data_IF_556950483326
#
_entry.id   IF_556950483326
#
_cell.length_a   1.000
_cell.length_b   1.000
_cell.length_c   1.000
_cell.angle_alpha   90.00
_cell.angle_beta   90.00
_cell.angle_gamma   90.00
#
_symmetry.space_group_name_H-M   'P 1'
#
loop_
_entity.id
_entity.type
_entity.pdbx_description
1 polymer ?
#
# COMPACT_ATOMS: atom_id res chain seq x y z
N UNK A 1 -17.54 8.23 -3.47
CA UNK A 1 -15.86 8.17 -2.35
C UNK A 1 -16.10 6.42 -2.03
N UNK A 2 -15.00 5.25 -1.81
CA UNK A 2 -15.22 4.18 -1.21
C UNK A 2 -14.99 4.69 0.25
N UNK A 3 -15.06 4.07 1.26
CA UNK A 3 -15.72 4.20 2.75
C UNK A 3 -13.66 4.05 2.89
N UNK A 4 -12.91 3.33 2.16
CA UNK A 4 -11.39 3.14 2.62
C UNK A 4 -10.39 4.11 2.11
N UNK A 5 -10.95 4.77 1.39
CA UNK A 5 -10.07 5.70 1.04
C UNK A 5 -9.27 7.02 1.76
N UNK A 6 -8.17 6.56 1.48
CA UNK A 6 -7.40 8.33 2.36
C UNK A 6 -6.40 8.92 1.77
N UNK A 7 -6.69 10.59 1.92
CA UNK A 7 -6.26 11.06 1.37
C UNK A 7 -4.56 11.09 1.73
N UNK A 8 -3.55 10.68 0.60
CA UNK A 8 -1.74 11.20 0.67
C UNK A 8 -1.93 11.66 1.78
N UNK A 9 -2.47 13.06 1.72
CA UNK A 9 -2.02 14.29 2.85
C UNK A 9 -2.32 14.52 4.36
N UNK A 10 -3.11 13.33 4.60
CA UNK A 10 -3.53 12.64 6.18
C UNK A 10 -2.34 12.08 6.46
N UNK A 11 -1.70 10.85 5.43
CA UNK A 11 -0.34 10.16 5.75
C UNK A 11 1.09 10.90 6.14
N UNK A 12 1.95 10.70 7.18
CA UNK A 12 2.89 11.06 7.09
C UNK A 12 4.17 9.86 6.97
N UNK A 13 4.78 9.87 5.51
CA UNK A 13 5.48 8.60 5.38
C UNK A 13 6.98 9.19 6.40
N UNK A 14 7.72 8.33 6.97
CA UNK A 14 9.11 8.54 7.56
C UNK A 14 10.00 6.83 6.55
N UNK A 15 10.79 6.41 7.19
CA UNK A 15 12.07 5.92 6.23
C UNK A 15 11.43 4.57 5.68
N UNK A 16 11.96 4.11 4.47
CA UNK A 16 11.64 3.00 3.96
C UNK A 16 11.84 1.51 4.82
N UNK A 17 11.11 1.10 5.20
CA UNK A 17 11.50 -0.60 5.54
C UNK A 17 11.30 -1.42 4.69
N UNK A 18 11.35 -1.57 3.31
CA UNK A 18 11.41 -3.19 2.90
C UNK A 18 11.09 -2.30 1.50
N UNK A 19 11.87 -2.73 0.31
CA UNK A 19 11.21 -2.50 -1.22
C UNK A 19 10.93 -3.97 -2.06
N UNK A 20 10.06 -3.75 -2.53
CA UNK A 20 9.62 -4.51 -3.44
C UNK A 20 9.51 -4.69 -5.23
N UNK A 21 9.26 -5.51 -5.88
CA UNK A 21 8.88 -5.49 -7.18
C UNK A 21 7.92 -4.26 -7.20
N UNK A 22 6.93 -4.04 -6.76
CA UNK A 22 5.78 -3.13 -7.11
C UNK A 22 5.72 -2.02 -6.29
N UNK A 23 6.61 -1.42 -5.87
CA UNK A 23 7.20 -0.63 -4.51
C UNK A 23 7.89 -0.88 -3.77
N UNK A 24 8.01 0.33 -2.93
CA UNK A 24 8.45 0.81 -1.75
C UNK A 24 7.59 0.34 -0.34
N UNK A 25 7.75 -0.12 0.48
CA UNK A 25 7.32 0.26 2.14
C UNK A 25 7.93 0.99 2.66
N UNK A 26 7.14 1.80 3.38
CA UNK A 26 7.40 2.55 4.48
C UNK A 26 6.96 2.66 5.58
N UNK A 27 7.51 3.10 6.49
CA UNK A 27 6.83 3.36 7.79
C UNK A 27 6.32 4.73 7.73
N UNK A 28 4.92 4.77 8.14
CA UNK A 28 4.25 5.88 8.39
C UNK A 28 3.47 5.69 9.70
N UNK A 29 2.71 7.37 9.60
CA UNK A 29 1.77 7.69 10.60
C UNK A 29 0.06 7.52 10.39
N UNK A 30 -0.57 7.60 10.73
CA UNK A 30 -1.83 7.56 10.42
C UNK A 30 -3.26 7.40 11.75
N UNK A 31 -3.12 8.15 12.36
CA UNK A 31 -3.72 7.61 13.70
C UNK A 31 -3.15 6.82 14.78
N UNK A 32 -1.81 6.34 14.59
CA UNK A 32 -0.84 5.61 14.45
C UNK A 32 -0.02 4.81 13.81
N UNK A 33 0.78 3.86 14.17
CA UNK A 33 2.10 3.72 13.37
C UNK A 33 1.75 2.48 12.00
N UNK A 34 2.16 3.08 11.06
CA UNK A 34 1.32 1.88 9.76
C UNK A 34 2.63 1.85 9.15
N UNK A 35 1.92 0.61 8.13
CA UNK A 35 2.77 0.61 7.03
C UNK A 35 2.04 0.81 5.84
N UNK A 36 3.09 2.13 4.80
CA UNK A 36 2.25 2.39 3.68
C UNK A 36 3.27 1.38 2.19
N UNK A 37 2.59 1.18 1.94
CA UNK A 37 3.04 0.22 0.92
C UNK A 37 2.59 1.34 -0.69
N UNK A 38 3.51 2.39 -1.37
CA UNK A 38 3.43 3.28 -2.00
C UNK A 38 3.82 2.17 -4.14
N UNK A 39 2.71 2.13 -4.49
CA UNK A 39 3.41 1.99 -6.06
C UNK A 39 4.61 3.47 -6.48
N UNK A 40 6.46 2.65 -7.14
CA UNK A 40 6.78 3.59 -7.33
C UNK A 40 6.83 3.19 -8.71
N UNK A 41 7.86 4.49 -9.45
CA UNK A 41 8.64 4.00 -11.07
C UNK A 41 6.83 3.72 -11.73
N UNK A 42 6.44 4.61 -11.77
CA UNK A 42 5.01 4.76 -12.76
C UNK A 42 5.72 5.75 -13.73
N UNK A 43 6.30 5.10 -14.59
CA UNK A 43 7.12 5.99 -15.76
C UNK A 43 6.09 5.77 -16.69
N UNK A 44 5.60 7.25 -16.99
CA UNK A 44 4.74 7.60 -18.38
C UNK A 44 5.00 6.80 -19.36
N UNK A 45 5.95 6.73 -20.15
CA UNK A 45 6.39 5.97 -20.87
C UNK A 45 6.59 4.35 -20.79
N UNK A 46 6.50 3.55 -19.99
CA UNK A 46 6.07 2.29 -19.64
C UNK A 46 4.98 1.81 -20.36
N UNK A 47 3.80 2.53 -20.84
CA UNK A 47 2.80 2.39 -21.29
C UNK A 47 2.38 1.45 -20.65
N UNK A 48 2.08 -0.28 -21.02
CA UNK A 48 1.40 -1.56 -21.29
C UNK A 48 1.81 -1.49 -19.36
N UNK A 49 3.25 -1.61 -19.18
CA UNK A 49 3.32 -1.68 -17.93
C UNK A 49 3.18 -0.87 -16.30
N UNK A 50 2.73 0.38 -17.13
CA UNK A 50 1.76 1.17 -16.00
C UNK A 50 0.44 0.49 -15.55
N UNK A 51 -0.31 0.10 -17.15
CA UNK A 51 -1.59 -0.18 -16.34
C UNK A 51 -1.44 -1.41 -16.01
N UNK A 52 -1.05 -2.32 -16.06
CA UNK A 52 -0.47 -3.63 -15.24
C UNK A 52 -0.11 -3.25 -13.83
N UNK A 53 0.70 -2.79 -13.77
CA UNK A 53 0.79 -2.31 -12.40
C UNK A 53 -0.37 -1.28 -11.70
N UNK A 54 -1.35 -0.78 -11.56
CA UNK A 54 -2.44 -0.17 -11.64
C UNK A 54 -3.37 -0.91 -11.14
N UNK A 55 -3.52 -1.98 -12.10
CA UNK A 55 -4.27 -3.32 -12.41
C UNK A 55 -4.16 -4.29 -11.08
N UNK A 56 -2.97 -4.68 -11.05
CA UNK A 56 -1.98 -5.83 -9.62
C UNK A 56 -2.26 -5.21 -8.47
N UNK A 57 -2.20 -3.62 -8.33
CA UNK A 57 -3.03 -2.45 -7.27
C UNK A 57 -3.94 -2.97 -6.56
N UNK A 58 -5.01 -2.23 -7.78
CA UNK A 58 -6.62 -2.17 -7.95
C UNK A 58 -6.59 -3.92 -7.31
N UNK A 59 -6.29 -4.93 -7.58
CA UNK A 59 -6.77 -6.54 -7.67
C UNK A 59 -6.33 -6.74 -5.70
N UNK A 60 -4.58 -5.97 -5.43
CA UNK A 60 -4.44 -6.36 -4.11
C UNK A 60 -5.02 -5.65 -2.96
N UNK A 61 -5.56 -4.38 -2.90
CA UNK A 61 -6.52 -3.55 -2.33
C UNK A 61 -8.10 -4.08 -2.29
N UNK A 62 -8.82 -4.81 -3.32
CA UNK A 62 -9.68 -5.67 -3.45
C UNK A 62 -9.79 -7.05 -2.73
N UNK A 63 -8.55 -7.87 -2.59
CA UNK A 63 -8.24 -8.83 -1.88
C UNK A 63 -7.96 -8.44 -0.67
N UNK A 64 -7.14 -7.35 -0.11
CA UNK A 64 -6.92 -7.30 1.95
C UNK A 64 -8.39 -6.04 2.13
N UNK A 65 -9.05 -5.93 1.37
CA UNK A 65 -10.01 -5.00 1.85
C UNK A 65 -11.46 -5.79 2.31
N UNK A 66 -11.27 -7.73 1.45
CA UNK A 66 -12.03 -8.54 2.04
C UNK A 66 -11.80 -9.08 2.62
N UNK A 67 -10.13 -9.60 3.17
CA UNK A 67 -9.70 -10.58 4.32
C UNK A 67 -9.63 -9.85 5.65
N UNK A 68 -10.30 -10.04 6.38
CA UNK A 68 -9.76 -9.96 7.96
C UNK A 68 -9.55 -11.03 8.92
N UNK A 69 -8.01 -11.28 9.72
CA UNK A 69 -7.66 -12.58 10.03
C UNK A 69 -6.80 -12.34 11.08
N UNK A 70 -6.79 -13.20 12.24
CA UNK A 70 -5.84 -12.72 13.23
C UNK A 70 -4.76 -12.50 13.05
N UNK A 71 -4.14 -13.50 12.15
CA UNK A 71 -3.01 -13.99 11.32
C UNK A 71 -2.48 -13.39 9.88
N UNK A 72 -3.20 -12.23 9.38
CA UNK A 72 -3.00 -11.60 8.46
C UNK A 72 -3.21 -10.05 8.44
N UNK A 73 -2.29 -8.98 7.55
CA UNK A 73 -2.22 -7.89 8.17
C UNK A 73 -3.37 -7.25 8.02
N UNK A 74 -3.73 -6.24 9.19
CA UNK A 74 -4.94 -5.64 8.80
C UNK A 74 -4.76 -4.30 7.86
N UNK A 75 -5.54 -4.43 6.99
CA UNK A 75 -6.05 -3.57 5.65
C UNK A 75 -6.50 -2.29 6.46
N UNK A 76 -6.19 -1.25 6.54
CA UNK A 76 -6.51 0.08 6.91
C UNK A 76 -7.16 1.38 5.93
N UNK A 77 -6.49 0.90 4.77
CA UNK A 77 -7.30 1.91 3.90
C UNK A 77 -6.53 1.98 2.71
N UNK A 78 -6.68 3.09 1.48
CA UNK A 78 -5.89 2.95 0.51
C UNK A 78 -5.62 4.12 -0.69
N UNK A 79 -4.68 4.72 -0.85
CA UNK A 79 -4.80 5.75 -1.35
C UNK A 79 -4.88 5.45 -3.17
N UNK A 80 -6.08 5.85 -3.60
CA UNK A 80 -6.49 5.77 -5.08
C UNK A 80 -6.32 6.52 -6.29
N UNK A 81 -5.78 7.62 -6.02
CA UNK A 81 -5.63 8.75 -7.03
C UNK A 81 -4.13 8.28 -7.09
N UNK A 82 -4.29 8.68 -8.68
CA UNK A 82 -2.78 8.73 -9.24
C UNK A 82 -2.10 10.16 -9.35
N UNK A 83 -0.42 10.35 -9.68
CA UNK A 83 -0.18 9.00 -9.11
C UNK A 83 0.28 8.79 -7.90
N UNK A 84 -0.27 9.34 -6.52
CA UNK A 84 -0.31 8.86 -5.36
C UNK A 84 -0.87 7.68 -4.68
N UNK A 85 -0.77 6.46 -5.58
CA UNK A 85 -1.01 5.03 -5.34
C UNK A 85 -0.33 4.19 -4.06
N UNK A 86 -0.70 4.27 -3.00
CA UNK A 86 -0.60 3.49 -1.91
C UNK A 86 -1.50 2.51 -0.87
N UNK A 87 -1.23 1.58 -0.37
CA UNK A 87 -1.75 1.01 0.57
C UNK A 87 -1.76 0.97 1.88
N UNK A 88 -2.57 1.45 2.70
CA UNK A 88 -2.49 1.17 4.58
C UNK A 88 -2.64 -0.26 5.29
N UNK A 89 -1.56 -0.70 5.65
CA UNK A 89 -1.63 -1.64 6.71
C UNK A 89 -1.12 -0.97 8.11
N UNK A 90 -1.49 -2.06 9.49
CA UNK A 90 -1.10 -2.15 10.53
C UNK A 90 0.64 -2.22 10.45
N UNK A 91 1.45 -1.76 10.68
CA UNK A 91 2.65 -1.68 10.95
C UNK A 91 3.05 -3.28 12.26
N UNK A 92 3.30 -4.30 11.33
CA UNK A 92 3.65 -5.51 12.39
C UNK A 92 5.00 -5.24 12.59
N UNK A 93 5.48 -5.99 13.75
CA UNK A 93 6.57 -5.54 14.69
C UNK A 93 7.27 -6.72 13.82
N UNK A 94 7.04 -8.00 13.55
CA UNK A 94 7.66 -9.39 13.06
C UNK A 94 7.80 -9.05 11.40
N UNK A 95 9.35 -9.27 11.67
CA UNK A 95 9.82 -9.00 9.95
C UNK A 95 9.77 -10.06 9.36
N UNK A 96 8.51 -10.70 9.09
CA UNK A 96 8.05 -11.80 7.78
C UNK A 96 7.72 -10.94 6.56
N UNK A 97 8.93 -11.63 5.54
CA UNK A 97 8.40 -10.94 4.21
C UNK A 97 7.32 -11.12 4.14
N UNK A 98 6.46 -12.29 4.18
CA UNK A 98 4.85 -12.33 3.90
C UNK A 98 3.66 -11.79 4.62
N UNK A 99 3.87 -11.14 5.41
CA UNK A 99 3.24 -9.70 6.15
C UNK A 99 3.28 -8.52 5.46
N UNK A 100 4.50 -7.66 4.86
CA UNK A 100 4.90 -6.67 4.18
C UNK A 100 4.69 -6.62 2.55
N UNK A 101 4.73 -8.03 2.26
CA UNK A 101 4.65 -7.89 0.51
C UNK A 101 3.56 -8.21 0.15
N UNK A 102 2.23 -8.88 0.87
CA UNK A 102 0.52 -7.89 0.40
C UNK A 102 0.58 -7.02 -0.30
#
# INVERSE_FOLDING_TARGET
>A
MKEWDIPLSSLQLGEVIGVGTFGAVYKGKWHGEVAVKRIVDLDPADGDGMASRVEAFKHEVAVLHKTRHENLVLFMGACMKPPDLAIVTQLSRVSSKFSIVL
#
